data_IF_697042626799
#
_entry.id   IF_697042626799
#
_cell.length_a   1.000
_cell.length_b   1.000
_cell.length_c   1.000
_cell.angle_alpha   90.00
_cell.angle_beta   90.00
_cell.angle_gamma   90.00
#
_symmetry.space_group_name_H-M   'P 1'
#
loop_
_entity.id
_entity.type
_entity.pdbx_description
1 polymer ?
#
# COMPACT_ATOMS: atom_id res chain seq x y z
N UNK A 1 51.40 52.89 -42.75
CA UNK A 1 50.97 52.41 -43.43
C UNK A 1 50.96 50.83 -42.79
N UNK A 2 49.43 50.50 -42.18
CA UNK A 2 48.23 49.70 -42.67
C UNK A 2 48.47 48.95 -43.91
N UNK A 3 48.20 47.90 -43.56
CA UNK A 3 46.42 47.17 -43.36
C UNK A 3 46.97 45.68 -42.96
N UNK A 4 46.28 44.55 -42.09
CA UNK A 4 44.19 45.11 -42.22
C UNK A 4 43.88 44.30 -41.18
N UNK A 5 42.67 44.33 -40.52
CA UNK A 5 42.18 43.58 -39.25
C UNK A 5 41.11 42.93 -39.98
N UNK A 6 40.45 42.02 -39.07
CA UNK A 6 39.59 40.98 -39.09
C UNK A 6 39.44 39.20 -39.89
N UNK A 7 39.18 38.37 -38.92
CA UNK A 7 38.40 37.92 -37.96
C UNK A 7 38.64 37.08 -37.27
N UNK A 8 38.73 37.16 -35.68
CA UNK A 8 37.62 36.58 -34.98
C UNK A 8 37.40 35.56 -34.89
N UNK A 9 37.83 34.75 -34.04
CA UNK A 9 36.30 33.91 -33.30
C UNK A 9 35.68 32.66 -34.00
N UNK A 10 36.15 31.38 -34.26
CA UNK A 10 35.87 30.18 -34.40
C UNK A 10 36.70 28.80 -34.81
N UNK A 11 36.50 28.15 -33.89
CA UNK A 11 35.46 27.57 -33.11
C UNK A 11 35.99 27.53 -31.83
N UNK A 12 35.31 27.86 -30.63
CA UNK A 12 35.33 27.60 -29.06
C UNK A 12 34.15 26.99 -29.18
N UNK A 13 33.72 25.97 -29.24
CA UNK A 13 32.77 25.31 -28.29
C UNK A 13 31.32 25.11 -28.82
N UNK A 14 31.81 24.65 -30.36
CA UNK A 14 29.99 23.53 -30.43
C UNK A 14 29.88 22.32 -30.23
N UNK A 15 30.38 21.95 -28.35
CA UNK A 15 29.71 21.09 -27.69
C UNK A 15 28.07 21.94 -26.93
N UNK A 16 27.56 22.05 -28.19
CA UNK A 16 26.53 22.29 -26.96
C UNK A 16 26.26 21.48 -25.64
N UNK A 17 25.87 22.27 -24.74
CA UNK A 17 26.12 21.66 -23.40
C UNK A 17 25.22 20.37 -23.56
N UNK A 18 25.54 19.21 -23.06
CA UNK A 18 24.64 18.09 -23.48
C UNK A 18 24.14 17.81 -22.36
N UNK A 19 22.76 18.26 -22.07
CA UNK A 19 22.28 18.69 -20.82
C UNK A 19 21.70 17.00 -20.60
N UNK A 20 22.34 16.38 -19.84
CA UNK A 20 22.05 14.40 -19.56
C UNK A 20 20.79 14.61 -18.86
N UNK A 21 19.67 13.89 -18.99
CA UNK A 21 18.83 13.58 -17.97
C UNK A 21 17.72 12.65 -19.03
N UNK A 22 17.02 12.43 -18.41
CA UNK A 22 15.33 11.69 -19.08
C UNK A 22 15.05 11.96 -20.40
N UNK A 23 14.93 11.45 -21.30
CA UNK A 23 14.79 12.57 -23.06
C UNK A 23 13.41 11.45 -23.71
N UNK A 24 12.85 10.94 -22.13
CA UNK A 24 11.86 9.63 -22.70
C UNK A 24 10.51 10.29 -22.22
N UNK A 25 9.48 11.01 -23.13
CA UNK A 25 8.48 11.92 -22.73
C UNK A 25 6.93 11.27 -21.80
N UNK A 26 7.38 9.92 -21.93
CA UNK A 26 6.72 8.95 -21.05
C UNK A 26 7.41 9.05 -19.43
N UNK A 27 8.22 9.02 -18.98
CA UNK A 27 8.64 8.89 -17.92
C UNK A 27 8.68 9.90 -17.14
N UNK A 28 8.13 9.61 -16.04
CA UNK A 28 7.66 10.09 -14.61
C UNK A 28 8.80 11.09 -14.45
N UNK A 29 9.79 11.17 -14.74
CA UNK A 29 11.17 12.43 -14.71
C UNK A 29 11.63 12.80 -15.98
N UNK A 30 11.13 13.06 -17.01
CA UNK A 30 11.08 13.21 -18.39
C UNK A 30 10.95 15.00 -18.01
N UNK A 31 13.24 15.02 -18.71
CA UNK A 31 13.46 16.06 -18.79
C UNK A 31 13.65 16.87 -20.11
N UNK A 32 12.41 17.94 -20.16
CA UNK A 32 12.22 18.42 -22.05
C UNK A 32 13.90 19.31 -22.39
N UNK A 33 14.57 19.45 -21.12
CA UNK A 33 15.90 20.23 -21.72
C UNK A 33 16.71 19.30 -22.00
N UNK A 34 16.28 18.24 -21.44
CA UNK A 34 17.81 17.23 -21.90
C UNK A 34 17.51 16.73 -23.05
N UNK A 35 18.94 16.87 -23.28
CA UNK A 35 19.65 16.43 -24.93
C UNK A 35 19.95 15.17 -25.18
N UNK A 36 20.44 14.70 -24.09
CA UNK A 36 21.24 13.00 -24.13
C UNK A 36 20.78 12.63 -23.18
N UNK A 37 20.17 11.13 -23.34
CA UNK A 37 19.37 10.18 -22.47
C UNK A 37 21.10 9.93 -21.70
N UNK A 38 20.39 10.01 -20.31
CA UNK A 38 21.41 9.41 -18.99
C UNK A 38 21.22 8.11 -18.45
N UNK A 39 20.05 7.69 -19.08
CA UNK A 39 19.44 6.62 -18.25
C UNK A 39 18.83 6.42 -17.10
N UNK A 40 18.52 7.84 -16.64
CA UNK A 40 17.73 8.13 -15.35
C UNK A 40 16.23 7.52 -15.43
N UNK A 41 15.98 7.53 -16.66
CA UNK A 41 14.58 7.23 -16.83
C UNK A 41 13.89 6.83 -15.90
N UNK A 42 12.56 6.86 -15.44
CA UNK A 42 12.04 5.81 -14.23
C UNK A 42 10.25 6.29 -14.27
N UNK A 43 9.38 5.02 -14.09
CA UNK A 43 8.04 4.98 -14.47
C UNK A 43 7.27 4.67 -12.87
N UNK A 44 7.11 5.71 -12.54
CA UNK A 44 6.01 6.06 -11.26
C UNK A 44 4.51 5.14 -11.74
N UNK A 45 4.33 4.72 -10.90
CA UNK A 45 2.59 4.02 -11.31
C UNK A 45 2.63 2.86 -9.98
N UNK A 46 1.75 1.91 -10.24
CA UNK A 46 1.47 0.57 -9.02
C UNK A 46 2.22 -0.35 -9.71
N UNK A 47 3.36 -0.71 -8.42
CA UNK A 47 3.95 -1.87 -8.76
C UNK A 47 4.05 -3.59 -8.32
N UNK A 48 2.70 -3.20 -7.56
CA UNK A 48 2.10 -4.69 -6.55
C UNK A 48 1.25 -5.14 -7.63
N UNK A 49 2.03 -6.62 -8.26
CA UNK A 49 1.27 -6.88 -8.93
C UNK A 49 -0.36 -7.95 -8.79
N UNK A 50 -0.48 -7.55 -7.54
CA UNK A 50 -2.07 -8.00 -7.42
C UNK A 50 -2.96 -7.01 -7.45
N UNK A 51 -2.65 -5.41 -7.12
CA UNK A 51 -3.53 -4.53 -7.34
C UNK A 51 -3.78 -4.40 -8.78
N UNK A 52 -5.40 -3.88 -8.26
CA UNK A 52 -6.13 -3.63 -9.46
C UNK A 52 -6.20 -2.55 -11.05
N UNK A 53 -4.60 -1.87 -10.40
CA UNK A 53 -4.20 -0.94 -11.21
C UNK A 53 -2.72 -0.80 -11.29
N UNK A 54 -2.42 -2.26 -11.32
CA UNK A 54 -1.04 -2.61 -11.52
C UNK A 54 -0.45 -2.07 -12.71
N UNK A 55 0.68 -1.39 -12.89
CA UNK A 55 1.14 -0.53 -13.57
C UNK A 55 2.91 -1.53 -14.18
N UNK A 56 2.75 -2.37 -15.27
CA UNK A 56 3.64 -3.72 -15.72
C UNK A 56 4.90 -2.38 -15.62
N UNK A 57 4.91 -1.40 -16.44
CA UNK A 57 5.79 -0.28 -16.62
C UNK A 57 6.70 0.72 -15.89
N UNK A 58 5.70 0.46 -14.67
CA UNK A 58 6.11 1.22 -13.31
C UNK A 58 7.71 0.39 -12.51
N UNK A 59 8.50 1.11 -12.24
CA UNK A 59 9.80 0.59 -11.84
C UNK A 59 9.85 1.43 -9.92
N UNK A 60 8.70 2.67 -10.00
CA UNK A 60 8.69 2.73 -8.74
C UNK A 60 7.55 3.26 -8.22
N UNK A 61 7.20 2.69 -7.21
CA UNK A 61 5.92 2.43 -6.50
C UNK A 61 5.59 4.13 -6.18
N UNK A 62 4.47 4.33 -6.48
CA UNK A 62 4.24 6.08 -6.35
C UNK A 62 2.59 6.13 -5.41
N UNK A 63 2.52 4.84 -4.81
CA UNK A 63 1.30 4.67 -3.24
C UNK A 63 0.08 5.16 -4.67
N UNK A 64 -0.36 4.90 -5.64
CA UNK A 64 -1.56 4.90 -5.88
C UNK A 64 -2.02 3.38 -5.91
N UNK A 65 -1.61 2.64 -5.98
CA UNK A 65 -2.05 1.18 -5.57
C UNK A 65 -3.55 0.55 -5.14
N UNK A 66 -4.83 0.15 -6.00
CA UNK A 66 -5.89 0.10 -5.73
C UNK A 66 -5.95 -0.97 -5.25
N UNK A 67 -6.65 -1.35 -4.10
CA UNK A 67 -6.63 -3.15 -3.59
C UNK A 67 -8.14 -3.37 -3.23
N UNK A 68 -8.30 -4.51 -3.81
CA UNK A 68 -10.15 -4.88 -3.45
C UNK A 68 -10.10 -5.48 -2.10
N UNK A 69 -10.79 -4.87 -1.37
CA UNK A 69 -11.70 -5.14 0.12
C UNK A 69 -11.11 -4.84 1.19
N UNK A 70 -11.78 -5.26 1.93
CA UNK A 70 -11.14 -4.71 3.47
C UNK A 70 -11.92 -5.61 4.54
N UNK A 71 -11.48 -6.08 5.71
CA UNK A 71 -11.86 -6.82 6.38
C UNK A 71 -11.95 -6.06 8.35
N UNK A 72 -13.01 -6.12 8.85
CA UNK A 72 -13.38 -5.33 10.18
C UNK A 72 -13.53 -7.03 11.14
N UNK A 73 -13.08 -6.98 12.37
CA UNK A 73 -13.02 -7.81 13.31
C UNK A 73 -13.29 -6.83 14.56
N UNK A 74 -14.83 -7.69 14.55
CA UNK A 74 -15.39 -7.32 16.46
C UNK A 74 -15.43 -7.88 17.40
N UNK A 75 -15.23 -7.64 18.36
CA UNK A 75 -16.03 -8.44 19.29
C UNK A 75 -17.56 -8.17 20.39
N UNK A 76 -17.98 -9.32 20.35
CA UNK A 76 -19.35 -9.47 20.85
C UNK A 76 -19.44 -9.84 21.68
N UNK A 77 -18.60 -10.79 22.41
CA UNK A 77 -17.65 -11.13 23.85
C UNK A 77 -18.21 -9.90 25.40
N UNK A 78 -19.45 -10.35 25.42
CA UNK A 78 -19.42 -9.52 27.14
C UNK A 78 -18.11 -10.00 27.92
N UNK A 79 -16.77 -10.16 27.59
CA UNK A 79 -15.96 -10.93 28.73
C UNK A 79 -15.62 -9.25 29.52
N UNK A 80 -16.01 -9.60 30.75
CA UNK A 80 -15.79 -8.86 31.92
C UNK A 80 -14.52 -7.97 32.45
N UNK A 81 -13.92 -7.21 32.25
CA UNK A 81 -12.89 -6.72 31.80
C UNK A 81 -12.01 -6.48 30.89
N UNK A 82 -10.96 -5.65 30.72
CA UNK A 82 -10.41 -4.93 29.59
C UNK A 82 -9.58 -5.95 29.08
N UNK A 83 -10.05 -7.35 27.70
CA UNK A 83 -9.45 -8.26 27.25
C UNK A 83 -8.66 -8.56 26.21
N UNK A 84 -7.61 -7.98 25.74
CA UNK A 84 -6.88 -8.57 24.46
C UNK A 84 -7.28 -9.44 23.78
N UNK A 85 -7.86 -9.06 22.31
CA UNK A 85 -7.87 -10.38 21.28
C UNK A 85 -7.18 -9.91 20.01
N UNK A 86 -5.86 -11.44 20.11
CA UNK A 86 -4.65 -11.15 19.10
C UNK A 86 -5.78 -12.06 18.18
N UNK A 87 -5.34 -11.30 16.51
CA UNK A 87 -5.77 -11.80 14.94
C UNK A 87 -4.81 -12.48 14.77
N UNK A 88 -4.71 -13.65 14.17
CA UNK A 88 -3.71 -14.05 12.90
C UNK A 88 -4.31 -14.46 11.85
N UNK A 89 -3.17 -14.62 10.79
CA UNK A 89 -3.84 -14.67 9.49
C UNK A 89 -3.01 -15.96 9.07
N UNK A 90 -3.01 -17.29 8.59
CA UNK A 90 -2.61 -18.41 8.49
C UNK A 90 -1.43 -18.59 9.19
N UNK A 91 -1.63 -18.21 10.91
CA UNK A 91 -0.63 -18.40 11.68
C UNK A 91 0.52 -17.08 11.65
N UNK A 92 0.56 -15.87 11.18
CA UNK A 92 1.16 -14.97 11.11
C UNK A 92 0.35 -13.85 12.18
N UNK A 93 1.07 -13.08 12.98
CA UNK A 93 0.44 -12.24 13.58
C UNK A 93 -0.08 -11.06 13.19
N UNK A 94 -1.29 -10.42 13.05
CA UNK A 94 -1.66 -9.68 12.28
C UNK A 94 -1.87 -8.22 13.47
N UNK A 95 -2.62 -8.41 14.78
CA UNK A 95 -2.42 -7.05 15.49
C UNK A 95 -3.90 -7.63 16.13
N UNK A 96 -4.41 -6.77 17.31
CA UNK A 96 -4.94 -7.23 18.31
C UNK A 96 -6.02 -5.76 18.66
N UNK A 97 -7.19 -5.97 19.65
CA UNK A 97 -7.86 -5.06 19.74
C UNK A 97 -8.55 -5.89 21.27
N UNK A 98 -9.12 -4.92 21.62
CA UNK A 98 -9.79 -5.03 23.48
C UNK A 98 -11.05 -4.19 23.51
N UNK A 99 -11.74 -4.03 22.65
CA UNK A 99 -13.24 -3.19 22.90
C UNK A 99 -14.05 -4.28 22.46
N UNK A 100 -15.35 -3.86 23.41
CA UNK A 100 -16.63 -5.00 23.26
C UNK A 100 -17.20 -3.62 22.38
N UNK A 101 -18.02 -4.57 21.21
CA UNK A 101 -19.07 -3.48 20.76
C UNK A 101 -20.55 -3.52 21.21
N UNK A 102 -20.59 -2.71 21.59
CA UNK A 102 -22.02 -2.68 22.65
C UNK A 102 -23.37 -2.91 21.43
N UNK A 103 -23.35 -2.99 20.47
CA UNK A 103 -24.76 -2.93 19.64
C UNK A 103 -24.20 -4.17 18.19
N UNK A 104 -25.14 -4.89 17.96
CA UNK A 104 -25.28 -5.97 16.78
C UNK A 104 -24.35 -5.00 15.56
N UNK A 105 -23.04 -5.79 15.34
CA UNK A 105 -22.79 -5.69 14.00
C UNK A 105 -23.84 -6.26 12.85
N UNK A 106 -23.89 -5.27 12.00
CA UNK A 106 -24.87 -5.52 10.25
C UNK A 106 -24.01 -4.81 9.34
N UNK A 107 -23.15 -4.33 9.11
CA UNK A 107 -21.98 -4.03 7.95
C UNK A 107 -20.86 -3.08 8.30
N UNK A 108 -19.74 -2.87 7.65
CA UNK A 108 -18.33 -2.58 8.55
C UNK A 108 -18.33 -1.03 8.21
N UNK A 109 -19.59 -0.36 8.68
CA UNK A 109 -19.90 1.21 8.87
C UNK A 109 -20.24 1.16 10.40
N UNK A 110 -20.85 0.21 10.83
CA UNK A 110 -21.03 -0.39 12.41
C UNK A 110 -19.83 0.39 13.02
N UNK A 111 -20.15 1.92 13.51
CA UNK A 111 -19.34 2.71 14.34
C UNK A 111 -18.41 2.43 15.80
N UNK A 112 -18.54 0.72 16.38
CA UNK A 112 -17.99 0.14 17.20
C UNK A 112 -16.23 0.31 16.99
N UNK A 113 -15.77 0.34 18.21
CA UNK A 113 -13.80 0.12 17.62
C UNK A 113 -13.92 -1.30 17.12
N UNK A 114 -12.76 -1.32 15.96
CA UNK A 114 -12.44 -2.67 15.17
C UNK A 114 -10.91 -2.85 14.85
N UNK A 115 -10.32 -3.94 14.77
CA UNK A 115 -9.02 -4.49 14.23
C UNK A 115 -9.51 -4.10 12.88
N UNK A 116 -9.24 -2.84 11.49
CA UNK A 116 -9.10 -2.78 10.03
C UNK A 116 -7.85 -3.24 9.46
N UNK A 117 -8.27 -4.69 8.36
CA UNK A 117 -7.29 -4.78 7.85
C UNK A 117 -7.43 -4.58 6.46
N UNK A 118 -6.88 -3.32 5.79
CA UNK A 118 -7.31 -2.95 4.29
C UNK A 118 -6.36 -3.29 3.30
N UNK A 119 -6.75 -3.00 2.31
CA UNK A 119 -5.51 -3.33 1.29
C UNK A 119 -5.31 -4.94 0.96
N UNK A 120 -6.57 -5.64 0.38
CA UNK A 120 -6.75 -6.54 0.47
C UNK A 120 -7.08 -7.01 -0.92
N UNK A 121 -6.41 -8.62 -1.01
CA UNK A 121 -7.03 -8.87 -2.26
C UNK A 121 -7.99 -10.12 -2.40
N UNK A 122 -8.79 -10.42 -3.47
CA UNK A 122 -10.09 -11.63 -3.13
C UNK A 122 -9.46 -12.98 -3.15
N UNK A 123 -9.29 -13.27 -1.91
CA UNK A 123 -8.81 -14.39 -1.25
C UNK A 123 -9.50 -15.31 -0.32
N UNK A 124 -9.82 -16.21 -0.07
CA UNK A 124 -10.08 -16.98 1.11
C UNK A 124 -9.41 -16.86 2.15
N UNK A 125 -9.27 -16.31 3.28
CA UNK A 125 -7.95 -16.53 4.38
C UNK A 125 -8.46 -17.20 5.58
N UNK A 126 -7.77 -17.99 6.09
CA UNK A 126 -8.14 -18.38 7.10
C UNK A 126 -7.24 -17.69 8.16
N UNK A 127 -8.91 -17.54 9.49
CA UNK A 127 -7.92 -16.43 10.58
C UNK A 127 -8.19 -17.00 11.72
N UNK A 128 -7.20 -16.78 12.63
CA UNK A 128 -7.50 -17.43 14.36
C UNK A 128 -7.25 -16.05 15.26
N UNK A 129 -8.66 -15.99 15.93
CA UNK A 129 -8.91 -15.01 17.53
C UNK A 129 -8.64 -15.43 18.90
N UNK A 130 -7.17 -15.25 18.91
CA UNK A 130 -6.41 -15.28 20.23
C UNK A 130 -7.10 -14.78 21.56
N UNK A 131 -8.49 -14.85 22.49
CA UNK A 131 -8.71 -14.39 23.38
C UNK A 131 -7.81 -14.54 24.33
N UNK A 132 -6.91 -13.22 24.93
CA UNK A 132 -5.90 -13.54 26.36
C UNK A 132 -6.84 -13.03 27.63
N UNK A 133 -7.08 -13.86 28.45
CA UNK A 133 -7.92 -13.56 29.62
C UNK A 133 -6.41 -12.88 30.76
N UNK A 134 -6.48 -11.71 31.35
CA UNK A 134 -5.44 -11.45 32.20
C UNK A 134 -5.69 -12.49 33.32
N UNK A 135 -4.50 -12.92 33.60
CA UNK A 135 -4.28 -13.81 34.84
C UNK A 135 -4.72 -15.28 34.54
N UNK A 136 -3.73 -16.06 33.65
CA UNK A 136 -3.44 -17.80 34.32
C UNK A 136 -4.71 -18.73 33.86
N UNK A 137 -6.01 -18.14 32.86
CA UNK A 137 -7.26 -18.68 32.59
C UNK A 137 -6.59 -18.99 30.97
N UNK A 138 -6.25 -20.80 30.18
CA UNK A 138 -6.35 -20.78 29.40
C UNK A 138 -6.46 -19.87 28.06
N UNK A 139 -6.04 -20.12 26.96
CA UNK A 139 -6.17 -18.79 25.80
C UNK A 139 -7.39 -20.30 25.33
N UNK A 140 -8.72 -19.15 24.96
CA UNK A 140 -9.83 -19.52 24.13
C UNK A 140 -9.46 -19.41 22.65
N UNK A 141 -9.49 -20.03 21.52
CA UNK A 141 -9.33 -19.93 20.15
C UNK A 141 -10.74 -19.73 19.62
N UNK A 142 -11.04 -18.92 18.98
CA UNK A 142 -12.33 -19.42 17.75
C UNK A 142 -11.55 -18.74 16.22
N UNK A 143 -11.97 -19.76 15.34
CA UNK A 143 -11.09 -19.75 13.73
C UNK A 143 -11.95 -19.86 12.94
N UNK A 144 -12.13 -19.52 11.97
CA UNK A 144 -12.86 -19.09 10.31
C UNK A 144 -12.03 -19.00 8.94
N UNK A 145 -12.63 -19.15 8.53
CA UNK A 145 -12.44 -18.42 7.10
C UNK A 145 -13.32 -16.98 6.52
N UNK A 146 -12.72 -16.28 5.73
CA UNK A 146 -13.08 -15.00 5.47
C UNK A 146 -12.82 -15.01 4.18
N UNK A 147 -14.09 -14.86 3.07
CA UNK A 147 -13.86 -14.29 1.79
C UNK A 147 -13.84 -12.82 1.52
N UNK A 148 -12.55 -12.39 1.30
CA UNK A 148 -12.71 -11.04 0.78
C UNK A 148 -12.77 -11.19 -1.06
N UNK A 149 -13.94 -10.34 -1.22
CA UNK A 149 -14.35 -10.19 -2.55
C UNK A 149 -13.99 -8.54 -3.31
N UNK A 150 -13.93 -8.93 -4.46
CA UNK A 150 -13.64 -7.75 -4.96
C UNK A 150 -14.45 -6.01 -4.60
N UNK A 151 -13.96 -4.79 -4.14
CA UNK A 151 -14.98 -3.85 -3.33
C UNK A 151 -15.36 -3.82 -2.30
N UNK A 152 -15.27 -5.50 -1.84
CA UNK A 152 -16.13 -5.61 -0.41
C UNK A 152 -15.48 -5.23 0.63
N UNK A 153 -16.98 -4.56 1.89
CA UNK A 153 -16.32 -4.95 3.34
C UNK A 153 -16.59 -6.18 4.02
N UNK A 154 -15.56 -6.90 4.05
CA UNK A 154 -16.23 -7.94 5.11
C UNK A 154 -16.28 -7.68 6.68
N UNK A 155 -17.30 -7.65 7.48
CA UNK A 155 -17.15 -8.04 8.66
C UNK A 155 -17.11 -9.42 9.14
N UNK A 156 -16.40 -9.53 9.83
CA UNK A 156 -16.19 -10.82 11.23
C UNK A 156 -16.60 -10.80 12.84
N UNK A 157 -17.31 -11.29 13.14
CA UNK A 157 -17.78 -11.28 14.39
C UNK A 157 -17.15 -12.20 15.26
N UNK A 158 -16.41 -11.86 15.84
CA UNK A 158 -16.08 -12.58 17.18
C UNK A 158 -16.84 -12.81 18.52
N UNK A 159 -16.80 -14.38 18.84
CA UNK A 159 -18.30 -14.94 19.31
C UNK A 159 -17.70 -15.64 20.59
#
# INVERSE_FOLDING_TARGET
>A
MRFLIIALLGAVIMQGCLEPGCTNHTASNYNQNATKDDGSCYFSGCTDRRALNYDERADREDGTCIYPGQVHFYNRLHVENDHRIDIYWDSEYVGFFDLKCPFEVFSCTSGCEVLEIDQLYPDTIRFAAIYRPDAGVGDTIQQGKVIIEESECTAVVIQ
#
